data_IF_380286630112
#
_entry.id   IF_380286630112
#
_cell.length_a   1.000
_cell.length_b   1.000
_cell.length_c   1.000
_cell.angle_alpha   90.00
_cell.angle_beta   90.00
_cell.angle_gamma   90.00
#
_symmetry.space_group_name_H-M   'P 1'
#
loop_
_entity.id
_entity.type
_entity.pdbx_description
1 polymer ?
#
# COMPACT_ATOMS: atom_id res chain seq x y z
N UNK A 1 -11.61 10.38 -3.76
CA UNK A 1 -10.31 10.30 -4.44
C UNK A 1 -9.55 8.49 -3.95
N UNK A 2 -9.01 7.73 -4.44
CA UNK A 2 -8.78 6.85 -4.59
C UNK A 2 -7.24 7.03 -3.86
N UNK A 3 -6.62 5.89 -3.02
CA UNK A 3 -5.38 5.45 -2.49
C UNK A 3 -3.84 5.84 -4.34
N UNK A 4 -4.93 4.99 -4.70
CA UNK A 4 -4.11 5.08 -6.51
C UNK A 4 -3.96 5.99 -7.15
N UNK A 5 -4.56 6.74 -6.90
CA UNK A 5 -4.41 8.16 -7.48
C UNK A 5 -3.29 9.10 -6.67
N UNK A 6 -2.82 8.91 -5.79
CA UNK A 6 -1.66 9.77 -5.10
C UNK A 6 -0.50 8.80 -5.56
N UNK A 7 -0.38 7.75 -5.99
CA UNK A 7 0.52 6.57 -6.42
C UNK A 7 1.61 7.05 -7.41
N UNK A 8 2.71 7.14 -7.01
CA UNK A 8 3.70 7.74 -7.70
C UNK A 8 5.26 6.79 -7.78
N UNK A 9 5.68 6.13 -8.92
CA UNK A 9 6.93 5.32 -9.63
C UNK A 9 7.91 5.14 -8.22
N UNK A 10 7.94 4.61 -8.04
CA UNK A 10 9.52 4.68 -7.41
C UNK A 10 9.31 4.79 -5.36
N UNK A 11 7.78 4.96 -5.17
CA UNK A 11 7.58 5.35 -3.75
C UNK A 11 7.23 4.65 -3.20
N UNK A 12 7.97 4.40 -1.79
CA UNK A 12 7.42 3.24 -0.87
C UNK A 12 7.87 3.65 0.61
N UNK A 13 7.33 3.03 1.75
CA UNK A 13 7.81 3.35 3.00
C UNK A 13 9.48 2.39 3.39
N UNK A 14 10.16 2.84 3.14
CA UNK A 14 11.19 2.48 2.91
C UNK A 14 11.60 1.77 4.58
N UNK A 15 11.70 2.21 5.21
CA UNK A 15 11.92 2.42 6.58
C UNK A 15 10.96 0.96 6.95
N UNK A 16 9.89 0.42 7.14
CA UNK A 16 9.27 -0.48 7.34
C UNK A 16 9.10 -1.56 5.87
N UNK A 17 9.96 -1.42 5.11
CA UNK A 17 9.96 -2.90 4.03
C UNK A 17 11.04 -3.83 4.93
N UNK A 18 10.35 -4.92 4.74
CA UNK A 18 11.11 -5.99 5.06
C UNK A 18 12.15 -6.12 4.16
N UNK A 19 13.58 -6.56 4.86
CA UNK A 19 14.63 -6.86 4.41
C UNK A 19 14.43 -7.95 3.60
N UNK A 20 14.90 -7.53 2.10
CA UNK A 20 14.72 -8.60 0.75
C UNK A 20 15.80 -9.64 1.43
N UNK A 21 14.85 -10.98 1.39
CA UNK A 21 15.22 -12.34 1.22
C UNK A 21 15.56 -12.73 0.34
N UNK A 22 16.77 -13.63 -0.23
CA UNK A 22 16.75 -14.28 -1.37
C UNK A 22 15.53 -15.17 -1.79
N UNK A 23 15.36 -14.80 -3.20
CA UNK A 23 14.45 -15.40 -3.57
C UNK A 23 14.53 -16.29 -4.00
N UNK A 24 14.66 -17.53 -3.26
CA UNK A 24 14.85 -19.65 -3.54
C UNK A 24 13.43 -19.79 -2.70
N UNK A 25 12.34 -19.28 -4.35
CA UNK A 25 10.77 -19.91 -4.32
C UNK A 25 10.86 -21.21 -4.81
N UNK A 26 10.74 -22.23 -4.19
CA UNK A 26 10.22 -23.59 -4.91
C UNK A 26 8.99 -23.68 -6.09
N UNK A 27 8.51 -22.24 -6.49
CA UNK A 27 7.32 -22.16 -7.36
C UNK A 27 7.88 -22.68 -8.80
N UNK A 28 6.98 -23.24 -9.42
CA UNK A 28 7.26 -23.67 -11.09
C UNK A 28 7.03 -22.70 -11.68
N UNK A 29 8.32 -22.16 -12.72
CA UNK A 29 7.92 -20.89 -13.62
C UNK A 29 6.10 -20.34 -13.96
N UNK A 30 5.38 -21.99 -14.57
CA UNK A 30 4.36 -21.73 -14.91
C UNK A 30 3.36 -21.33 -14.07
N UNK A 31 3.58 -21.40 -12.62
CA UNK A 31 2.42 -20.62 -11.70
C UNK A 31 3.26 -19.23 -11.19
N UNK A 32 4.30 -18.26 -11.68
CA UNK A 32 5.28 -17.23 -10.93
C UNK A 32 4.46 -16.04 -12.26
N UNK A 33 4.41 -15.05 -11.07
CA UNK A 33 3.44 -13.94 -11.48
C UNK A 33 4.54 -12.87 -12.44
N UNK A 34 3.57 -12.93 -14.12
CA UNK A 34 4.90 -12.76 -15.37
C UNK A 34 4.84 -10.92 -14.87
N UNK A 35 3.82 -10.58 -14.06
CA UNK A 35 3.48 -8.83 -14.22
C UNK A 35 3.89 -8.43 -12.39
N UNK A 36 4.21 -7.36 -12.02
CA UNK A 36 4.31 -6.95 -10.60
C UNK A 36 2.65 -6.46 -10.42
N UNK A 37 2.05 -6.69 -9.19
CA UNK A 37 1.37 -6.86 -8.18
C UNK A 37 0.66 -5.33 -8.59
N UNK A 38 -0.55 -4.73 -8.51
CA UNK A 38 -0.98 -3.36 -8.84
C UNK A 38 -1.13 -2.39 -7.12
N UNK A 39 -0.14 -2.16 -6.62
CA UNK A 39 -0.06 -1.63 -5.29
C UNK A 39 0.15 -0.23 -5.55
N UNK A 40 -0.23 0.61 -4.29
CA UNK A 40 -0.20 2.02 -4.88
C UNK A 40 1.13 2.33 -3.96
N UNK A 41 2.19 3.28 -4.79
CA UNK A 41 3.02 3.70 -4.77
C UNK A 41 3.27 4.68 -3.52
N UNK A 42 3.09 4.59 -2.18
CA UNK A 42 2.87 6.01 -1.27
C UNK A 42 4.15 5.48 0.01
N UNK A 43 4.20 7.19 0.09
CA UNK A 43 5.14 6.82 1.20
C UNK A 43 3.96 6.86 2.73
N UNK A 44 4.88 6.28 3.68
CA UNK A 44 3.74 6.22 5.06
C UNK A 44 3.04 7.20 5.42
N UNK A 45 3.47 8.87 5.06
CA UNK A 45 2.77 10.21 5.40
C UNK A 45 1.66 10.23 4.63
N UNK A 46 1.97 9.56 3.46
CA UNK A 46 0.43 9.98 2.41
C UNK A 46 -0.50 8.51 2.61
N UNK A 47 -0.01 7.38 3.12
CA UNK A 47 -1.15 6.18 3.62
C UNK A 47 -1.83 7.02 4.87
N UNK A 48 -0.80 7.18 5.66
CA UNK A 48 -1.54 7.94 7.52
C UNK A 48 -2.71 9.11 6.92
N UNK A 49 -2.82 10.09 6.01
CA UNK A 49 -2.98 11.03 5.50
C UNK A 49 -4.23 10.81 4.79
N UNK A 50 -4.38 9.49 3.96
CA UNK A 50 -5.61 9.32 3.35
C UNK A 50 -6.22 8.33 3.99
N UNK A 51 -6.15 7.65 5.07
CA UNK A 51 -6.96 7.13 6.04
C UNK A 51 -7.58 7.53 6.80
N UNK A 52 -6.80 8.43 7.46
CA UNK A 52 -6.89 9.72 8.38
C UNK A 52 -8.18 10.40 7.53
N UNK A 53 -8.33 10.88 6.39
CA UNK A 53 -9.07 11.96 5.91
C UNK A 53 -9.96 11.27 5.21
N UNK A 54 -10.11 9.50 5.43
CA UNK A 54 -11.12 8.61 4.76
C UNK A 54 -12.12 8.59 5.90
N UNK A 55 -11.71 8.25 6.98
CA UNK A 55 -12.37 8.11 8.63
C UNK A 55 -12.76 9.33 8.56
N UNK A 56 -12.59 10.69 8.61
CA UNK A 56 -13.38 11.90 8.64
C UNK A 56 -14.58 11.65 8.08
N UNK A 57 -14.87 10.63 6.69
CA UNK A 57 -15.47 10.53 5.69
C UNK A 57 -16.75 9.52 6.37
N UNK A 58 -16.50 8.79 6.94
CA UNK A 58 -17.60 7.60 8.10
C UNK A 58 -18.24 8.64 8.98
N UNK A 59 -20.14 7.98 9.14
CA UNK A 59 -20.09 8.28 10.46
C UNK A 59 -19.49 7.47 11.17
N UNK A 60 -19.71 7.90 12.90
CA UNK A 60 -18.94 7.12 13.83
C UNK A 60 -19.46 7.56 14.91
N UNK A 61 -19.51 6.54 16.27
CA UNK A 61 -20.40 6.86 17.54
C UNK A 61 -19.61 8.20 18.06
N UNK A 62 -18.03 7.79 17.54
CA UNK A 62 -17.58 9.12 18.59
C UNK A 62 -17.78 10.61 18.49
N UNK A 63 -18.32 10.86 16.91
CA UNK A 63 -18.12 12.07 16.39
C UNK A 63 -19.49 12.56 16.33
N UNK A 64 -20.79 11.84 16.30
CA UNK A 64 -21.66 12.34 16.10
C UNK A 64 -23.06 12.14 17.41
N UNK A 65 -22.80 12.41 18.13
CA UNK A 65 -23.57 12.93 19.29
C UNK A 65 -24.41 14.04 19.43
#
# INVERSE_FOLDING_TARGET
MLIFELSKTGRQAKAQIPRAVSKNYSIPEEFQRKSPPRLPACSELQVVRHFTCLSQKNFSIDTNF
#
